data_IF_738713867356
#
_entry.id   IF_738713867356
#
_cell.length_a   1.000
_cell.length_b   1.000
_cell.length_c   1.000
_cell.angle_alpha   90.00
_cell.angle_beta   90.00
_cell.angle_gamma   90.00
#
_symmetry.space_group_name_H-M   'P 1'
#
loop_
_entity.id
_entity.type
_entity.pdbx_description
1 polymer ?
#
# COMPACT_ATOMS: atom_id res chain seq x y z
N UNK A 1 41.35 -16.98 -3.35
CA UNK A 1 40.57 -15.92 -3.74
C UNK A 1 39.66 -15.36 -2.68
N UNK A 2 40.13 -13.98 -1.67
CA UNK A 2 38.86 -13.99 -0.93
C UNK A 2 37.72 -13.08 -1.74
N UNK A 3 36.35 -13.67 -2.61
CA UNK A 3 36.03 -12.92 -3.11
C UNK A 3 35.15 -11.78 -1.73
N UNK A 4 35.50 -10.99 -1.94
CA UNK A 4 34.35 -9.57 -0.38
C UNK A 4 33.11 -9.14 -1.77
N UNK A 5 31.75 -9.65 -1.44
CA UNK A 5 31.05 -8.91 -1.93
C UNK A 5 31.03 -7.22 -1.45
N UNK A 6 30.06 -6.82 -2.01
CA UNK A 6 29.90 -5.19 -1.98
C UNK A 6 27.90 -5.31 -1.93
N UNK A 7 27.58 -4.86 -1.19
CA UNK A 7 25.79 -4.33 -1.10
C UNK A 7 25.58 -3.10 -1.22
N UNK A 8 24.89 -2.89 -2.20
CA UNK A 8 23.99 -1.31 -2.46
C UNK A 8 22.90 -0.85 -2.41
N UNK A 9 22.42 -0.38 -1.22
CA UNK A 9 21.03 -0.01 -0.77
C UNK A 9 21.05 1.79 -1.71
N UNK A 10 19.96 1.21 -2.33
CA UNK A 10 19.31 2.66 -2.76
C UNK A 10 18.08 2.80 -2.63
N UNK A 11 17.81 3.69 -2.14
CA UNK A 11 16.23 3.77 -1.35
C UNK A 11 15.79 3.29 -0.92
N UNK A 12 16.04 2.24 0.03
CA UNK A 12 15.85 0.94 0.56
C UNK A 12 15.18 0.90 1.63
N UNK A 13 14.57 0.03 2.47
CA UNK A 13 14.14 -0.18 3.82
C UNK A 13 14.17 -1.27 4.08
N UNK A 14 15.80 -1.44 5.48
CA UNK A 14 16.19 -2.47 5.56
C UNK A 14 15.33 -2.78 7.37
N UNK A 15 14.39 -3.68 7.70
CA UNK A 15 14.06 -3.98 8.99
C UNK A 15 11.95 -4.30 8.41
N UNK A 16 11.04 -4.59 9.29
CA UNK A 16 11.72 -4.73 10.47
C UNK A 16 11.98 -6.21 11.11
N UNK A 17 13.25 -6.31 11.33
CA UNK A 17 13.35 -7.65 11.77
C UNK A 17 12.93 -8.01 12.83
N UNK A 18 11.92 -9.40 13.30
CA UNK A 18 10.72 -9.34 14.60
C UNK A 18 11.65 -10.51 15.42
N UNK A 19 12.44 -10.58 15.39
CA UNK A 19 13.51 -11.99 16.22
C UNK A 19 13.68 -10.87 17.75
N UNK A 20 12.27 -11.73 18.66
CA UNK A 20 12.33 -11.16 19.97
C UNK A 20 13.86 -11.09 20.82
N UNK A 21 15.08 -11.19 20.35
CA UNK A 21 16.26 -11.20 21.13
C UNK A 21 16.86 -10.12 21.23
N UNK A 22 16.38 -9.26 20.21
CA UNK A 22 17.42 -7.66 20.07
C UNK A 22 18.84 -7.86 19.65
N UNK A 23 19.28 -9.45 19.22
CA UNK A 23 20.67 -9.21 19.49
C UNK A 23 20.79 -9.27 18.03
N UNK A 24 20.07 -9.19 17.37
CA UNK A 24 20.49 -8.87 15.88
C UNK A 24 19.82 -8.09 15.16
N UNK A 25 20.91 -6.82 14.20
CA UNK A 25 20.83 -6.24 12.92
C UNK A 25 19.90 -6.63 12.13
N UNK A 26 18.77 -5.95 11.77
CA UNK A 26 18.10 -6.19 9.94
C UNK A 26 19.66 -6.16 9.25
N UNK A 27 20.32 -5.82 9.54
CA UNK A 27 21.70 -5.66 8.33
C UNK A 27 22.97 -6.16 9.21
N UNK A 28 23.71 -7.10 8.83
CA UNK A 28 24.86 -7.28 9.49
C UNK A 28 26.03 -7.65 8.77
N UNK A 29 27.30 -6.70 8.79
CA UNK A 29 28.78 -6.78 8.33
C UNK A 29 29.66 -7.80 8.94
N UNK A 30 29.44 -9.20 8.89
CA UNK A 30 29.65 -10.20 9.29
C UNK A 30 31.66 -10.24 9.24
N UNK A 31 32.52 -10.06 10.35
CA UNK A 31 33.88 -9.88 10.05
C UNK A 31 34.42 -8.72 9.08
N UNK A 32 33.85 -7.77 8.54
CA UNK A 32 34.21 -6.86 7.99
C UNK A 32 35.00 -7.37 6.61
N UNK A 33 34.66 -8.20 6.02
CA UNK A 33 34.88 -8.78 4.86
C UNK A 33 33.91 -8.78 3.93
N UNK A 34 33.04 -7.63 3.91
CA UNK A 34 32.09 -7.10 2.54
C UNK A 34 32.37 -5.73 2.65
N UNK A 35 31.40 -5.04 2.39
CA UNK A 35 30.99 -3.29 2.15
C UNK A 35 29.42 -3.51 2.22
N UNK A 36 29.14 -2.80 2.94
CA UNK A 36 27.65 -1.98 2.86
C UNK A 36 27.73 -0.42 2.06
N UNK A 37 27.47 0.04 0.94
CA UNK A 37 27.46 0.81 0.46
C UNK A 37 26.07 1.90 0.84
N UNK A 38 25.69 2.74 0.95
CA UNK A 38 24.27 3.71 0.79
C UNK A 38 24.51 4.62 -0.32
N UNK A 39 24.04 4.42 -1.29
CA UNK A 39 24.37 4.98 -2.68
C UNK A 39 22.72 5.98 -2.80
N UNK A 40 22.46 6.79 -1.93
CA UNK A 40 21.15 7.67 -1.73
C UNK A 40 20.46 7.71 -0.33
N UNK A 41 19.30 7.82 0.27
CA UNK A 41 18.54 7.98 1.22
C UNK A 41 18.33 5.97 1.36
N UNK A 42 18.01 5.55 3.13
CA UNK A 42 17.92 4.77 3.50
C UNK A 42 17.45 4.64 4.78
N UNK A 43 16.65 3.83 4.88
CA UNK A 43 16.38 3.56 6.37
C UNK A 43 16.72 2.30 6.68
N UNK A 44 17.46 2.30 7.89
CA UNK A 44 17.34 0.73 9.12
C UNK A 44 16.87 0.78 10.11
N UNK A 45 15.96 0.16 10.57
CA UNK A 45 15.06 0.03 11.23
C UNK A 45 16.04 -0.28 12.85
N UNK A 46 17.03 -1.42 12.65
CA UNK A 46 17.43 -1.59 13.64
C UNK A 46 19.17 -1.84 13.19
N UNK A 47 20.15 -0.87 13.82
CA UNK A 47 21.11 -1.38 13.31
C UNK A 47 22.41 -1.97 14.67
N UNK A 48 21.36 -2.27 15.82
CA UNK A 48 21.91 -2.99 16.93
C UNK A 48 23.15 -4.06 16.68
N UNK A 49 24.52 -4.11 16.54
CA UNK A 49 25.15 -5.26 16.14
C UNK A 49 25.00 -5.49 14.17
N UNK A 50 25.06 -4.64 13.95
CA UNK A 50 25.33 -4.63 12.52
C UNK A 50 26.85 -4.01 11.79
N UNK A 51 27.81 -3.73 12.68
CA UNK A 51 29.14 -3.43 12.95
C UNK A 51 29.13 -2.76 11.24
N UNK A 52 28.47 -2.19 10.70
CA UNK A 52 28.37 -1.23 9.79
C UNK A 52 29.16 -0.09 10.32
N UNK A 53 29.94 0.04 9.42
CA UNK A 53 31.05 1.56 9.86
C UNK A 53 30.61 2.58 8.97
N UNK A 54 30.07 3.34 7.98
CA UNK A 54 29.96 4.25 7.45
C UNK A 54 28.17 3.76 7.53
N UNK A 55 27.21 4.08 7.85
CA UNK A 55 26.11 5.27 7.69
C UNK A 55 25.52 5.65 6.85
N UNK A 56 26.28 6.59 6.54
CA UNK A 56 26.62 7.80 5.80
C UNK A 56 25.46 7.73 4.52
N UNK A 57 24.26 8.40 4.54
CA UNK A 57 23.27 7.50 3.21
C UNK A 57 22.12 7.06 4.04
N UNK A 58 22.08 6.69 5.08
CA UNK A 58 21.21 5.81 6.19
C UNK A 58 20.32 6.52 6.89
N UNK A 59 19.14 6.83 7.55
CA UNK A 59 18.79 7.08 8.88
C UNK A 59 18.50 5.84 9.57
N UNK A 60 18.67 5.76 10.61
CA UNK A 60 19.28 4.84 11.59
C UNK A 60 17.96 4.51 12.58
N UNK A 61 17.32 3.39 13.35
CA UNK A 61 16.46 3.05 14.20
C UNK A 61 15.47 3.80 14.10
N UNK A 62 14.63 4.44 13.11
CA UNK A 62 13.59 5.48 12.87
C UNK A 62 12.46 4.33 13.06
N UNK A 63 11.19 4.87 13.53
CA UNK A 63 9.85 4.05 13.72
C UNK A 63 9.69 4.11 12.50
N UNK A 64 9.44 2.98 11.48
CA UNK A 64 9.54 2.87 10.25
C UNK A 64 7.76 3.04 9.73
N UNK A 65 7.03 3.08 10.56
CA UNK A 65 5.57 2.71 10.74
C UNK A 65 5.03 2.44 9.33
N UNK A 66 5.38 0.87 9.19
CA UNK A 66 5.06 0.04 7.76
C UNK A 66 3.54 -1.07 8.02
N UNK A 67 3.06 -0.97 7.30
CA UNK A 67 1.83 -2.00 7.54
C UNK A 67 2.20 -3.63 7.73
N UNK A 68 2.01 -4.59 8.43
CA UNK A 68 2.49 -6.06 8.37
C UNK A 68 2.16 -6.61 7.05
N UNK A 69 3.79 -7.32 7.03
CA UNK A 69 3.93 -7.93 5.47
C UNK A 69 2.72 -8.83 4.78
N UNK A 70 1.72 -8.86 4.07
CA UNK A 70 1.05 -9.15 3.87
C UNK A 70 1.15 -8.67 2.12
N UNK A 71 -1.01 -8.78 1.53
CA UNK A 71 -1.04 -8.82 0.23
C UNK A 71 -1.71 -8.15 0.22
N UNK A 72 -0.93 -6.96 -0.53
CA UNK A 72 -1.93 -5.29 -0.46
C UNK A 72 -2.21 -4.90 -2.24
N UNK A 73 -2.28 -5.80 -2.69
CA UNK A 73 -2.14 -5.77 -4.36
C UNK A 73 -1.48 -6.18 -5.61
N UNK A 74 -0.29 -6.69 -5.33
CA UNK A 74 1.14 -6.85 -6.12
C UNK A 74 0.81 -8.30 -5.93
N UNK A 75 2.02 -9.26 -6.84
CA UNK A 75 2.29 -10.45 -6.99
C UNK A 75 2.85 -11.25 -5.86
N UNK A 76 3.36 -10.24 -5.21
CA UNK A 76 4.12 -10.44 -4.07
C UNK A 76 3.65 -9.87 -2.96
N UNK A 77 3.84 -10.35 -1.44
CA UNK A 77 3.77 -9.66 -0.27
C UNK A 77 4.41 -8.26 -0.05
N UNK A 78 4.04 -7.00 0.49
CA UNK A 78 4.77 -6.07 0.51
C UNK A 78 4.50 -5.65 1.94
N UNK A 79 5.42 -4.62 2.53
CA UNK A 79 5.21 -3.64 3.70
C UNK A 79 4.94 -2.59 3.61
N UNK A 80 3.45 -1.60 2.88
CA UNK A 80 3.38 -0.64 2.18
C UNK A 80 3.74 0.82 3.62
N UNK A 81 4.29 2.08 3.36
CA UNK A 81 4.30 2.67 4.62
C UNK A 81 3.10 3.12 4.60
N UNK A 82 2.96 3.57 6.08
CA UNK A 82 1.77 3.96 6.79
C UNK A 82 2.13 5.23 6.74
N UNK A 83 0.70 6.24 6.90
CA UNK A 83 0.67 7.81 7.08
C UNK A 83 1.77 8.27 8.25
N UNK A 84 2.27 9.02 8.38
CA UNK A 84 3.09 9.75 8.92
C UNK A 84 4.77 8.69 8.46
N UNK A 85 5.02 7.94 7.97
CA UNK A 85 6.33 6.73 7.80
C UNK A 85 6.82 7.88 7.74
N UNK A 86 8.39 8.00 7.76
CA UNK A 86 9.70 8.25 7.46
C UNK A 86 9.89 7.68 6.23
N UNK A 87 9.58 6.71 5.57
CA UNK A 87 9.96 6.38 4.09
C UNK A 87 9.36 7.13 3.36
N UNK A 88 7.80 8.14 3.23
CA UNK A 88 7.26 8.68 2.45
C UNK A 88 8.15 10.04 1.90
N UNK A 89 8.30 9.97 0.84
CA UNK A 89 8.63 11.60 -0.16
C UNK A 89 10.40 10.99 0.41
N UNK A 90 10.84 10.38 0.50
CA UNK A 90 12.18 10.10 1.32
C UNK A 90 13.44 9.84 0.32
N UNK A 91 13.00 9.34 -0.73
CA UNK A 91 13.81 7.99 -1.62
C UNK A 91 14.35 9.22 -3.09
N UNK A 92 15.16 8.73 -3.21
CA UNK A 92 15.91 10.22 -3.98
C UNK A 92 16.18 9.98 -5.52
N UNK A 93 16.13 10.69 -6.59
CA UNK A 93 15.67 10.25 -8.31
C UNK A 93 16.75 9.20 -8.46
N UNK A 94 18.11 8.63 -7.70
CA UNK A 94 18.81 7.70 -8.29
C UNK A 94 18.08 6.32 -8.22
N UNK A 95 16.65 6.06 -7.31
CA UNK A 95 16.62 4.79 -7.44
C UNK A 95 14.74 4.62 -9.08
N UNK A 96 14.97 5.84 -9.20
CA UNK A 96 14.21 5.84 -10.52
C UNK A 96 14.25 5.29 -11.73
N UNK A 97 14.89 3.29 -10.98
CA UNK A 97 14.75 2.32 -12.65
C UNK A 97 14.00 2.04 -12.85
N UNK A 98 12.73 1.89 -12.13
CA UNK A 98 11.09 1.66 -12.63
C UNK A 98 10.73 2.56 -12.44
N UNK A 99 9.47 2.77 -13.58
CA UNK A 99 8.26 3.99 -13.54
C UNK A 99 7.25 3.27 -12.40
N UNK A 100 7.39 2.11 -12.26
CA UNK A 100 6.07 1.36 -11.14
C UNK A 100 7.04 0.49 -10.01
N UNK A 101 6.16 0.59 -8.50
CA UNK A 101 6.13 -0.11 -7.44
C UNK A 101 6.42 -1.24 -7.42
N UNK A 102 6.38 -2.27 -6.68
CA UNK A 102 6.49 -3.50 -6.70
C UNK A 102 5.15 -4.42 -7.13
N UNK A 103 3.61 -3.25 -6.68
CA UNK A 103 2.64 -3.43 -7.16
C UNK A 103 2.30 -3.28 -8.74
N UNK A 104 3.19 -2.06 -9.21
CA UNK A 104 2.37 -2.36 -10.71
C UNK A 104 2.00 -0.88 -10.49
N UNK A 105 2.04 -0.24 -9.22
CA UNK A 105 1.30 1.19 -9.16
C UNK A 105 2.58 2.32 -9.81
N UNK A 106 2.19 3.67 -10.43
CA UNK A 106 3.31 5.02 -10.53
C UNK A 106 4.26 5.18 -9.16
N UNK A 107 5.49 4.91 -9.66
CA UNK A 107 6.56 5.08 -8.23
C UNK A 107 6.84 6.63 -7.94
N UNK A 108 6.08 7.45 -8.53
CA UNK A 108 6.72 8.71 -8.18
C UNK A 108 5.21 9.55 -8.14
N UNK A 109 4.76 9.32 -6.84
CA UNK A 109 3.50 10.38 -6.51
C UNK A 109 4.09 10.91 -5.11
N UNK A 110 3.69 12.57 -5.17
CA UNK A 110 3.52 13.31 -4.02
C UNK A 110 4.21 14.21 -4.47
N UNK A 111 5.42 14.27 -3.35
CA UNK A 111 7.17 15.42 -3.40
C UNK A 111 8.18 14.65 -3.53
N UNK A 112 7.98 13.08 -3.40
CA UNK A 112 9.39 12.33 -4.09
C UNK A 112 8.99 11.10 -4.01
N UNK A 113 9.83 10.52 -4.10
CA UNK A 113 10.00 8.87 -4.15
C UNK A 113 9.79 8.19 -2.63
N UNK A 114 8.84 7.00 -2.53
CA UNK A 114 8.86 6.78 -1.14
C UNK A 114 9.92 5.41 -1.11
N UNK A 115 10.76 5.37 0.28
CA UNK A 115 11.84 4.34 0.39
C UNK A 115 10.80 3.34 0.72
N UNK A 116 11.81 1.68 -0.47
CA UNK A 116 11.31 0.07 -0.48
C UNK A 116 10.44 0.07 -1.35
N UNK A 117 9.56 -0.97 -1.20
CA UNK A 117 9.19 -1.72 -2.12
C UNK A 117 7.67 -0.48 -3.22
N UNK A 118 7.00 -0.02 -2.09
CA UNK A 118 5.40 0.23 -2.22
C UNK A 118 5.93 1.66 -2.17
N UNK A 119 5.34 2.45 -3.06
CA UNK A 119 4.94 3.87 -3.07
C UNK A 119 3.67 4.30 -2.31
N UNK A 120 3.20 4.81 -1.75
CA UNK A 120 2.66 5.64 -0.77
C UNK A 120 1.93 6.51 -2.07
N UNK A 121 0.59 6.18 -2.34
CA UNK A 121 -0.27 7.06 -3.49
C UNK A 121 -1.03 8.18 -2.86
N UNK A 122 0.15 8.50 -2.12
CA UNK A 122 -0.52 10.02 -1.61
C UNK A 122 -1.91 9.82 -0.25
N UNK A 123 -1.36 11.23 0.49
CA UNK A 123 -2.95 11.62 2.14
C UNK A 123 -3.66 12.42 1.07
N UNK A 124 -5.16 12.05 1.71
CA UNK A 124 -6.25 12.59 1.48
C UNK A 124 -6.00 14.27 1.61
N UNK A 125 -5.89 15.30 0.72
CA UNK A 125 -6.00 16.51 1.40
C UNK A 125 -6.47 17.62 -0.19
N UNK A 126 -7.10 16.45 -1.07
CA UNK A 126 -7.66 16.97 -1.88
C UNK A 126 -8.76 16.03 -2.02
N UNK A 127 -9.80 15.71 -1.37
CA UNK A 127 -11.01 15.33 -0.84
C UNK A 127 -11.74 14.72 -2.45
N UNK A 128 -11.56 15.71 -3.45
CA UNK A 128 -12.07 15.20 -4.94
C UNK A 128 -11.25 14.87 -6.01
N UNK A 129 -9.85 14.53 -5.62
CA UNK A 129 -9.75 14.52 -7.11
C UNK A 129 -8.01 13.29 -6.42
N UNK A 130 -8.64 12.86 -5.53
CA UNK A 130 -7.40 11.76 -4.96
C UNK A 130 -7.77 10.46 -4.61
N UNK A 131 -9.56 9.89 -5.01
CA UNK A 131 -9.97 8.86 -4.91
C UNK A 131 -9.65 7.79 -5.92
N UNK A 132 -8.78 8.25 -6.70
CA UNK A 132 -7.87 7.70 -8.13
C UNK A 132 -7.17 6.99 -8.08
N UNK A 133 -6.37 6.41 -6.90
CA UNK A 133 -5.12 5.94 -7.33
C UNK A 133 -5.36 4.43 -6.19
N UNK A 134 -6.13 4.05 -5.53
CA UNK A 134 -5.37 2.98 -4.64
C UNK A 134 -6.96 1.90 -5.66
N UNK A 135 -7.85 2.01 -6.53
CA UNK A 135 -9.10 1.47 -6.61
C UNK A 135 -9.05 1.10 -8.12
N UNK A 136 -8.25 1.98 -9.05
CA UNK A 136 -8.20 1.37 -10.34
C UNK A 136 -7.57 0.38 -11.00
N UNK A 137 -7.73 -0.56 -10.66
CA UNK A 137 -6.71 -1.87 -10.96
C UNK A 137 -8.32 -3.41 -11.54
N UNK A 138 -7.61 -3.29 -12.77
CA UNK A 138 -8.75 -4.35 -13.85
C UNK A 138 -8.11 -5.27 -14.24
N UNK A 139 -8.76 -6.41 -13.52
CA UNK A 139 -8.61 -7.22 -12.95
C UNK A 139 -9.59 -8.91 -13.52
N UNK A 140 -9.67 -8.93 -14.76
CA UNK A 140 -10.39 -9.61 -15.84
C UNK A 140 -9.69 -10.31 -16.91
N UNK A 141 -8.81 -9.27 -16.79
CA UNK A 141 -7.78 -9.21 -18.27
C UNK A 141 -8.56 -8.97 -19.70
N UNK A 142 -10.19 -8.60 -19.44
CA UNK A 142 -11.37 -8.42 -20.14
C UNK A 142 -11.11 -6.93 -20.76
N UNK A 143 -10.35 -5.98 -19.73
CA UNK A 143 -10.02 -4.77 -20.32
C UNK A 143 -11.47 -3.72 -19.56
N UNK A 144 -12.03 -4.25 -18.42
CA UNK A 144 -12.69 -3.06 -17.84
C UNK A 144 -13.40 -3.43 -16.02
N UNK A 145 -12.62 -2.31 -15.39
CA UNK A 145 -12.69 -2.81 -13.88
C UNK A 145 -13.65 -2.17 -13.39
N UNK A 146 -14.37 -3.23 -12.76
CA UNK A 146 -15.50 -3.11 -12.02
C UNK A 146 -15.47 -3.26 -9.95
N UNK A 147 -16.48 -2.45 -9.47
CA UNK A 147 -16.73 -2.91 -7.85
C UNK A 147 -16.42 -4.36 -7.86
N UNK A 148 -16.90 -5.51 -8.65
CA UNK A 148 -17.16 -6.69 -8.65
C UNK A 148 -16.00 -7.82 -8.66
N UNK A 149 -15.19 -7.22 -9.04
CA UNK A 149 -13.59 -7.50 -9.49
C UNK A 149 -12.64 -7.39 -8.77
N UNK A 150 -12.95 -5.99 -8.23
CA UNK A 150 -12.28 -5.83 -6.76
C UNK A 150 -12.12 -6.33 -5.85
N UNK A 151 -13.88 -7.12 -5.28
CA UNK A 151 -14.23 -7.76 -4.24
C UNK A 151 -13.46 -9.17 -4.75
N UNK A 152 -13.39 -9.76 -5.78
CA UNK A 152 -13.30 -10.99 -5.77
C UNK A 152 -11.54 -10.88 -6.15
N UNK A 153 -10.88 -10.08 -6.06
CA UNK A 153 -9.19 -10.26 -6.25
C UNK A 153 -8.55 -11.07 -7.47
N UNK A 154 -9.67 -10.78 -8.42
CA UNK A 154 -9.83 -11.68 -9.59
C UNK A 154 -8.61 -10.63 -10.55
N UNK A 155 -6.74 -10.35 -10.95
CA UNK A 155 -6.67 -9.63 -11.77
C UNK A 155 -5.77 -8.45 -11.94
N UNK A 156 -5.60 -7.92 -10.85
CA UNK A 156 -5.42 -6.19 -10.33
C UNK A 156 -4.72 -5.28 -11.29
N UNK A 157 -4.37 -5.45 -12.16
CA UNK A 157 -3.46 -4.70 -12.93
C UNK A 157 -3.10 -3.87 -14.35
N UNK A 158 -4.58 -3.42 -14.89
CA UNK A 158 -4.71 -2.01 -15.60
C UNK A 158 -5.67 -1.45 -15.12
N UNK A 159 -5.09 -0.05 -14.66
CA UNK A 159 -6.20 0.87 -14.62
C UNK A 159 -7.17 1.20 -15.90
N UNK A 160 -8.43 1.19 -15.81
CA UNK A 160 -9.68 1.92 -16.45
C UNK A 160 -9.95 2.77 -15.48
N UNK A 161 -9.36 4.19 -15.57
CA UNK A 161 -9.83 5.57 -14.78
C UNK A 161 -11.32 5.76 -15.62
N UNK A 162 -11.55 5.63 -16.79
CA UNK A 162 -13.08 5.85 -17.26
C UNK A 162 -14.15 5.22 -17.27
N UNK A 163 -14.06 3.93 -16.32
CA UNK A 163 -15.40 2.71 -16.52
C UNK A 163 -15.94 3.29 -15.64
N UNK A 164 -17.49 3.22 -15.77
CA UNK A 164 -18.39 4.28 -15.35
C UNK A 164 -18.67 3.65 -13.48
N UNK A 165 -18.60 1.84 -13.99
CA UNK A 165 -18.88 1.17 -12.55
C UNK A 165 -17.87 0.48 -11.78
N UNK A 166 -16.61 1.35 -11.80
CA UNK A 166 -15.24 1.24 -11.10
C UNK A 166 -15.94 1.51 -9.38
N UNK A 167 -14.90 0.79 -8.39
CA UNK A 167 -15.58 1.24 -7.22
C UNK A 167 -14.83 2.76 -6.71
N UNK A 168 -15.68 3.13 -6.60
CA UNK A 168 -15.09 4.86 -6.28
C UNK A 168 -15.47 5.67 -4.96
N UNK A 169 -14.76 6.50 -4.22
CA UNK A 169 -16.08 7.26 -3.54
C UNK A 169 -16.31 8.56 -4.16
N UNK A 170 -17.50 8.70 -4.09
CA UNK A 170 -17.94 9.95 -4.89
C UNK A 170 -18.09 10.65 -4.41
N UNK A 171 -18.40 11.15 -2.95
CA UNK A 171 -18.67 12.18 -2.40
C UNK A 171 -19.12 12.23 -0.78
N UNK A 172 -19.93 12.98 -0.41
CA UNK A 172 -20.31 13.10 0.96
C UNK A 172 -21.63 13.57 0.89
N UNK A 173 -22.96 13.03 1.96
CA UNK A 173 -24.16 13.35 1.51
C UNK A 173 -24.20 14.30 2.29
N UNK A 174 -26.05 14.46 2.09
CA UNK A 174 -26.08 15.78 2.93
C UNK A 174 -26.11 15.92 4.63
N UNK A 175 -25.73 14.68 5.16
CA UNK A 175 -25.74 14.40 6.26
C UNK A 175 -24.36 14.35 6.83
N UNK A 176 -22.89 14.59 6.00
CA UNK A 176 -21.77 14.04 6.06
C UNK A 176 -20.78 12.49 5.67
N UNK A 177 -21.82 11.62 5.73
CA UNK A 177 -21.47 9.93 5.00
C UNK A 177 -20.74 10.38 3.99
N UNK A 178 -19.28 9.58 3.77
CA UNK A 178 -18.73 9.18 2.52
C UNK A 178 -19.45 7.96 1.75
N UNK A 179 -19.92 8.46 0.13
CA UNK A 179 -20.61 7.94 -0.51
C UNK A 179 -19.42 7.34 -1.30
N UNK A 180 -20.34 5.78 -1.68
CA UNK A 180 -18.96 4.96 -2.59
C UNK A 180 -19.76 4.36 -3.52
N UNK A 181 -19.67 4.15 -5.18
CA UNK A 181 -20.18 3.84 -5.82
C UNK A 181 -19.06 2.75 -6.18
N UNK A 182 -19.54 1.38 -6.85
CA UNK A 182 -19.46 0.64 -7.89
C UNK A 182 -20.14 -0.36 -8.15
N UNK A 183 -20.11 -1.05 -9.20
CA UNK A 183 -20.81 -2.20 -10.13
C UNK A 183 -21.36 -3.43 -9.40
N UNK A 184 -21.97 -3.96 -9.53
CA UNK A 184 -22.81 -5.31 -9.18
C UNK A 184 -23.23 -6.07 -10.27
N UNK A 185 -22.79 -6.79 -10.49
CA UNK A 185 -23.43 -7.81 -11.77
C UNK A 185 -23.51 -9.21 -11.54
N UNK A 186 -22.68 -9.97 -10.53
CA UNK A 186 -22.97 -11.18 -9.99
C UNK A 186 -23.70 -11.42 -8.58
N UNK A 187 -25.55 -12.08 -8.89
CA UNK A 187 -26.11 -12.19 -7.50
C UNK A 187 -25.48 -13.68 -6.27
N UNK A 188 -24.49 -14.10 -7.10
CA UNK A 188 -24.01 -15.07 -6.62
C UNK A 188 -22.88 -14.94 -5.73
N UNK A 189 -22.48 -13.86 -5.65
CA UNK A 189 -21.81 -13.38 -4.58
C UNK A 189 -22.03 -12.69 -3.63
N UNK A 190 -21.94 -12.91 -2.47
CA UNK A 190 -22.22 -11.70 -1.29
C UNK A 190 -20.63 -10.80 -1.52
N UNK A 191 -20.76 -9.56 -1.26
CA UNK A 191 -20.02 -8.56 -0.83
C UNK A 191 -20.20 -7.92 0.34
N UNK A 192 -19.15 -7.21 1.16
CA UNK A 192 -18.84 -6.53 2.17
C UNK A 192 -17.86 -5.50 1.71
N UNK A 193 -18.52 -4.01 2.30
CA UNK A 193 -17.37 -2.72 2.57
C UNK A 193 -16.86 -2.95 3.82
N UNK A 194 -15.95 -3.14 4.18
CA UNK A 194 -15.20 -3.34 5.54
C UNK A 194 -13.98 -1.91 5.57
N UNK A 195 -14.07 -1.64 6.85
CA UNK A 195 -13.23 -0.53 6.85
C UNK A 195 -12.13 -0.77 7.89
N UNK A 196 -11.06 -0.06 7.83
CA UNK A 196 -9.93 -0.32 8.86
C UNK A 196 -9.28 1.59 9.58
N UNK A 197 -8.85 1.20 10.64
CA UNK A 197 -7.75 2.49 10.96
C UNK A 197 -6.37 2.87 10.86
N UNK A 198 -5.92 1.34 10.91
CA UNK A 198 -4.86 1.16 10.85
C UNK A 198 -3.77 -0.16 9.99
N UNK A 199 -5.05 -0.11 9.35
CA UNK A 199 -4.99 -1.36 8.31
C UNK A 199 -4.23 -2.62 8.35
N UNK A 200 -4.84 -2.95 9.71
CA UNK A 200 -4.47 -4.15 9.97
C UNK A 200 -6.28 -4.93 10.74
N UNK A 201 -7.17 -4.07 11.29
CA UNK A 201 -8.18 -4.86 11.89
C UNK A 201 -9.43 -3.85 10.65
N UNK A 202 -9.89 -4.96 10.18
CA UNK A 202 -11.32 -4.21 9.43
C UNK A 202 -12.35 -5.00 10.07
N UNK A 203 -12.72 -3.95 10.29
CA UNK A 203 -14.55 -4.11 10.42
C UNK A 203 -15.71 -4.10 9.21
N UNK A 204 -16.00 -4.95 8.82
CA UNK A 204 -17.41 -4.33 8.07
C UNK A 204 -18.48 -3.67 8.46
N UNK A 205 -18.74 -2.71 7.53
CA UNK A 205 -19.47 -1.47 7.52
C UNK A 205 -21.37 -2.01 7.08
N UNK A 206 -20.87 -2.55 5.58
CA UNK A 206 -22.03 -2.86 4.88
C UNK A 206 -21.72 -4.23 4.32
N UNK A 207 -22.86 -5.10 4.31
CA UNK A 207 -22.78 -6.43 3.55
C UNK A 207 -23.68 -7.02 2.80
N UNK A 208 -23.79 -6.94 1.76
CA UNK A 208 -24.82 -6.53 0.45
C UNK A 208 -25.52 -7.88 0.08
N UNK A 209 -25.68 -9.17 0.50
CA UNK A 209 -26.74 -10.02 0.49
C UNK A 209 -28.05 -9.60 0.65
N UNK A 210 -28.24 -8.80 1.66
CA UNK A 210 -29.32 -8.23 2.75
C UNK A 210 -29.79 -6.54 1.80
N UNK A 211 -28.34 -6.08 1.19
CA UNK A 211 -28.88 -4.56 1.29
C UNK A 211 -29.10 -4.09 -0.59
N UNK A 212 -28.81 -4.77 -1.65
CA UNK A 212 -29.04 -4.94 -3.08
C UNK A 212 -29.95 -5.81 -3.34
N UNK A 213 -31.24 -5.27 -4.60
CA UNK A 213 -32.36 -5.34 -4.94
C UNK A 213 -31.96 -5.79 -7.01
N UNK A 214 -30.86 -4.80 -7.23
CA UNK A 214 -30.90 -5.21 -8.93
C UNK A 214 -29.37 -4.70 -8.80
N UNK A 215 -29.07 -5.87 -10.02
CA UNK A 215 -28.07 -5.57 -11.08
C UNK A 215 -27.39 -3.97 -11.39
N UNK A 216 -26.19 -3.91 -11.81
CA UNK A 216 -25.46 -2.36 -12.45
C UNK A 216 -25.17 -1.63 -10.95
N UNK A 217 -24.99 -0.06 -11.36
CA UNK A 217 -24.23 0.88 -10.24
C UNK A 217 -25.05 0.70 -8.90
N UNK A 218 -24.17 0.43 -7.97
CA UNK A 218 -24.73 0.18 -6.48
C UNK A 218 -24.22 1.81 -5.61
N UNK A 219 -25.03 2.25 -5.04
CA UNK A 219 -24.31 3.30 -4.17
C UNK A 219 -24.47 2.98 -2.72
N UNK A 220 -23.89 3.01 -2.18
CA UNK A 220 -23.05 2.78 -0.42
C UNK A 220 -23.17 4.16 0.40
N UNK A 221 -23.31 3.80 1.36
CA UNK A 221 -22.85 5.15 2.66
C UNK A 221 -22.15 4.39 4.18
N UNK A 222 -21.09 4.75 4.55
CA UNK A 222 -20.77 4.84 5.62
C UNK A 222 -21.64 5.19 6.46
N UNK A 223 -22.39 4.52 7.33
CA UNK A 223 -23.30 5.04 8.37
C UNK A 223 -22.47 5.55 9.50
N UNK A 224 -21.08 5.42 10.33
CA UNK A 224 -20.65 5.90 11.01
C UNK A 224 -19.28 5.73 10.81
N UNK A 225 -18.56 6.96 9.97
CA UNK A 225 -17.10 7.29 10.07
C UNK A 225 -16.87 7.33 11.18
N UNK A 226 -15.13 6.76 10.91
CA UNK A 226 -14.54 7.51 11.83
C UNK A 226 -13.84 8.77 12.34
N UNK A 227 -13.27 8.84 13.34
CA UNK A 227 -13.55 10.12 13.41
C UNK A 227 -11.65 10.41 13.33
N UNK A 228 -12.06 11.29 11.68
CA UNK A 228 -10.05 11.37 11.24
C UNK A 228 -10.46 10.55 9.80
N UNK A 229 -8.86 9.26 9.50
CA UNK A 229 -9.03 9.01 8.64
C UNK A 229 -9.38 7.32 8.79
N UNK A 230 -9.60 6.92 7.29
CA UNK A 230 -9.93 5.54 7.31
C UNK A 230 -9.73 4.94 5.66
N UNK A 231 -9.57 3.90 6.05
CA UNK A 231 -9.22 2.76 4.64
C UNK A 231 -10.54 2.06 4.61
N UNK A 232 -11.23 1.84 3.19
CA UNK A 232 -11.89 1.21 2.81
C UNK A 232 -11.48 0.33 2.07
N UNK A 233 -12.07 -0.81 1.80
CA UNK A 233 -11.91 -2.45 1.24
C UNK A 233 -13.53 -2.37 0.44
N UNK A 234 -13.87 -3.00 -0.73
CA UNK A 234 -14.90 -3.88 -0.98
C UNK A 234 -13.89 -5.32 -1.14
N UNK A 235 -15.09 -5.96 -0.39
CA UNK A 235 -14.29 -7.47 -0.95
C UNK A 235 -15.33 -8.47 -0.83
N UNK A 236 -15.15 -9.34 -1.61
CA UNK A 236 -16.16 -10.41 -1.41
C UNK A 236 -16.15 -11.58 -0.26
N UNK A 237 -17.59 -11.42 0.17
CA UNK A 237 -17.63 -12.51 1.47
C UNK A 237 -18.33 -13.54 1.39
N UNK A 238 -18.48 -15.11 1.37
CA UNK A 238 -19.29 -15.95 1.43
C UNK A 238 -19.88 -16.67 1.94
#
# INVERSE_FOLDING_TARGET
>A
MNNKGSLHLISSIVGPNTTSSHTTADIRDFNSLGTVHFDGPNLIGDNTFSRISNISGASVNPNLHLAPLGNYGGSTQTMPPLPNSPAIDAGGSEALSSSVDQRGFARLVGGGLDLGAVELQGNDLELAALIDATFELDSDSAGDANGLERALGTDPFIADPSHPNKFRMIGTDVNGRLEFNFGYEDASITLALTRSIDLIDFSTVIETSDDFSTFGLQTLFDPNPPEGKAFYRLEATR
#
